data_IF_076010217293
#
_entry.id   IF_076010217293
#
_cell.length_a   1.000
_cell.length_b   1.000
_cell.length_c   1.000
_cell.angle_alpha   90.00
_cell.angle_beta   90.00
_cell.angle_gamma   90.00
#
_symmetry.space_group_name_H-M   'P 1'
#
loop_
_entity.id
_entity.type
_entity.pdbx_description
1 polymer ?
#
# COMPACT_ATOMS: atom_id res chain seq x y z
N UNK A 1 -35.95 -27.89 -8.17
CA UNK A 1 -34.85 -26.59 -8.61
C UNK A 1 -33.71 -27.30 -9.38
N UNK A 2 -33.18 -26.28 -10.50
CA UNK A 2 -32.53 -26.91 -11.17
C UNK A 2 -31.03 -27.12 -10.11
N UNK A 3 -30.18 -28.05 -10.61
CA UNK A 3 -28.83 -28.40 -9.47
C UNK A 3 -27.94 -26.72 -9.14
N UNK A 4 -27.91 -26.38 -8.21
CA UNK A 4 -26.77 -24.88 -8.12
C UNK A 4 -25.80 -24.90 -8.82
N UNK A 5 -25.22 -23.71 -9.29
CA UNK A 5 -24.18 -23.60 -10.56
C UNK A 5 -23.06 -22.73 -9.82
N UNK A 6 -22.51 -23.01 -8.90
CA UNK A 6 -21.80 -22.07 -8.10
C UNK A 6 -20.86 -21.82 -8.01
N UNK A 7 -19.96 -21.08 -8.28
CA UNK A 7 -18.51 -20.52 -8.92
C UNK A 7 -17.91 -19.90 -7.70
N UNK A 8 -16.98 -20.27 -6.87
CA UNK A 8 -16.14 -19.60 -6.05
C UNK A 8 -14.71 -19.68 -6.17
N UNK A 9 -14.59 -18.13 -6.43
CA UNK A 9 -13.18 -17.57 -6.63
C UNK A 9 -12.49 -17.65 -5.26
N UNK A 10 -11.47 -18.38 -4.86
CA UNK A 10 -10.60 -18.77 -3.78
C UNK A 10 -9.14 -18.02 -3.84
N UNK A 11 -8.52 -16.74 -3.05
CA UNK A 11 -7.25 -16.62 -3.35
C UNK A 11 -6.53 -17.62 -1.80
N UNK A 12 -5.53 -18.26 -1.72
CA UNK A 12 -5.09 -19.26 -1.58
C UNK A 12 -4.39 -18.07 -0.29
N UNK A 13 -4.53 -19.26 0.77
CA UNK A 13 -4.18 -18.65 2.27
C UNK A 13 -5.16 -17.60 2.28
N UNK A 14 -6.26 -17.61 2.49
CA UNK A 14 -6.83 -16.04 2.38
C UNK A 14 -8.59 -16.80 3.04
N UNK A 15 -8.91 -15.43 3.75
CA UNK A 15 -10.30 -15.40 3.84
C UNK A 15 -11.12 -16.04 3.33
N UNK A 16 -10.93 -16.65 2.13
CA UNK A 16 -12.31 -17.01 0.96
C UNK A 16 -12.09 -18.21 1.45
N UNK A 17 -11.46 -19.02 2.37
CA UNK A 17 -11.90 -20.70 2.75
C UNK A 17 -13.06 -20.55 3.60
N UNK A 18 -13.79 -19.74 4.06
CA UNK A 18 -14.84 -19.68 4.65
C UNK A 18 -16.01 -20.02 4.05
N UNK A 19 -16.20 -19.75 2.74
CA UNK A 19 -17.16 -19.83 1.68
C UNK A 19 -17.43 -21.31 1.16
N UNK A 20 -16.14 -21.96 1.00
CA UNK A 20 -16.08 -23.15 0.71
C UNK A 20 -16.52 -24.39 1.87
N UNK A 21 -16.22 -23.92 3.15
CA UNK A 21 -16.34 -24.13 4.13
C UNK A 21 -17.90 -24.84 4.34
N UNK A 22 -18.55 -23.26 4.18
CA UNK A 22 -20.16 -23.01 4.28
C UNK A 22 -20.94 -24.36 3.97
N UNK A 23 -20.47 -23.78 2.36
CA UNK A 23 -20.66 -24.82 1.33
C UNK A 23 -20.94 -26.24 1.78
N UNK A 24 -19.89 -26.87 1.94
CA UNK A 24 -19.49 -28.19 1.96
C UNK A 24 -20.53 -28.03 3.94
N UNK A 25 -20.83 -27.51 4.46
CA UNK A 25 -21.34 -28.03 5.57
C UNK A 25 -23.03 -27.76 5.06
N UNK A 26 -23.27 -26.95 4.17
CA UNK A 26 -24.40 -26.98 3.51
C UNK A 26 -24.51 -28.08 2.76
N UNK A 27 -23.79 -28.90 2.09
CA UNK A 27 -23.90 -30.11 1.41
C UNK A 27 -24.66 -29.52 -0.60
N UNK A 28 -23.37 -28.12 -0.42
CA UNK A 28 -24.42 -27.42 -1.70
C UNK A 28 -23.28 -27.68 -2.73
N UNK A 29 -23.54 -28.13 -3.97
CA UNK A 29 -22.25 -28.49 -4.92
C UNK A 29 -21.71 -26.95 -5.39
N UNK A 30 -20.38 -27.04 -5.45
CA UNK A 30 -19.86 -25.61 -6.28
C UNK A 30 -18.48 -26.06 -6.84
N UNK A 31 -18.16 -25.27 -8.23
CA UNK A 31 -16.91 -25.10 -8.72
C UNK A 31 -16.20 -24.26 -7.76
N UNK A 32 -14.63 -24.50 -7.60
CA UNK A 32 -14.22 -23.86 -7.20
C UNK A 32 -12.88 -23.62 -7.70
N UNK A 33 -12.33 -21.79 -8.10
CA UNK A 33 -11.20 -21.28 -8.77
C UNK A 33 -10.65 -21.09 -7.81
N UNK A 34 -8.77 -21.80 -7.98
CA UNK A 34 -7.98 -21.32 -6.83
C UNK A 34 -7.17 -20.18 -7.76
N UNK A 35 -6.78 -19.22 -7.02
CA UNK A 35 -5.26 -18.41 -7.27
C UNK A 35 -4.93 -18.19 -6.26
N UNK A 36 -3.31 -18.54 -6.76
CA UNK A 36 -2.04 -18.11 -5.51
C UNK A 36 -2.05 -16.76 -5.70
N UNK A 37 -1.36 -16.42 -4.43
CA UNK A 37 -0.61 -15.47 -4.51
C UNK A 37 0.48 -15.11 -5.13
N UNK A 38 0.60 -13.43 -5.74
CA UNK A 38 1.36 -13.35 -6.44
C UNK A 38 2.23 -11.89 -5.99
N UNK A 39 3.51 -11.94 -5.53
CA UNK A 39 3.97 -13.16 -4.36
C UNK A 39 3.28 -13.04 -3.21
N UNK A 40 2.66 -12.19 -2.69
CA UNK A 40 1.71 -11.71 -1.56
C UNK A 40 0.56 -11.55 -1.82
N UNK A 41 0.09 -10.45 -2.83
CA UNK A 41 -1.49 -10.08 -3.33
C UNK A 41 -1.89 -10.79 -4.10
N UNK A 42 -3.33 -10.37 -4.39
CA UNK A 42 -4.20 -11.18 -5.31
C UNK A 42 -3.46 -11.03 -6.82
N UNK A 43 -3.51 -12.19 -7.39
CA UNK A 43 -2.85 -12.01 -9.05
C UNK A 43 -4.09 -11.13 -9.74
N UNK A 44 -3.27 -10.45 -10.69
CA UNK A 44 -4.03 -9.82 -11.86
C UNK A 44 -5.18 -10.55 -12.38
N UNK A 45 -5.60 -11.65 -12.60
CA UNK A 45 -6.16 -13.18 -12.79
C UNK A 45 -7.52 -12.73 -11.97
N UNK A 46 -7.28 -12.38 -10.69
CA UNK A 46 -8.26 -12.17 -9.65
C UNK A 46 -9.16 -10.79 -9.50
N UNK A 47 -8.00 -10.05 -10.30
CA UNK A 47 -8.51 -8.41 -10.29
C UNK A 47 -9.71 -8.28 -11.30
N UNK A 48 -9.25 -9.22 -12.86
CA UNK A 48 -10.04 -9.40 -13.80
C UNK A 48 -11.61 -9.34 -13.27
N UNK A 49 -11.96 -10.25 -12.17
CA UNK A 49 -13.20 -11.10 -11.47
C UNK A 49 -14.35 -10.22 -11.61
N UNK A 50 -13.46 -9.60 -10.29
CA UNK A 50 -14.16 -8.43 -9.95
C UNK A 50 -13.35 -7.18 -9.08
N UNK A 51 -14.12 -5.64 -9.43
CA UNK A 51 -13.84 -4.61 -9.29
C UNK A 51 -12.34 -4.09 -8.16
N UNK A 52 -13.12 -5.01 -7.03
CA UNK A 52 -12.13 -4.46 -6.07
C UNK A 52 -11.06 -5.51 -6.15
N UNK A 53 -10.86 -6.80 -6.58
CA UNK A 53 -9.89 -7.57 -6.87
C UNK A 53 -9.50 -8.61 -5.17
N UNK A 54 -10.30 -8.45 -4.77
CA UNK A 54 -10.73 -9.65 -3.58
C UNK A 54 -11.55 -10.56 -3.53
N UNK A 55 -10.87 -11.71 -2.70
CA UNK A 55 -11.18 -12.78 -2.57
C UNK A 55 -12.47 -12.61 -1.09
N UNK A 56 -13.38 -13.51 -1.12
CA UNK A 56 -13.93 -14.36 -1.84
C UNK A 56 -15.15 -13.67 -2.93
N UNK A 57 -15.11 -14.01 -4.38
CA UNK A 57 -16.45 -13.76 -5.27
C UNK A 57 -17.15 -15.32 -5.54
N UNK A 58 -18.39 -15.08 -5.38
CA UNK A 58 -19.11 -15.88 -5.88
C UNK A 58 -19.85 -15.76 -7.24
N UNK A 59 -19.92 -15.97 -8.11
CA UNK A 59 -20.51 -16.57 -9.11
C UNK A 59 -21.77 -17.23 -8.93
N UNK A 60 -23.13 -17.09 -9.03
CA UNK A 60 -24.06 -17.91 -9.44
C UNK A 60 -24.64 -17.50 -10.84
N UNK A 61 -25.02 -18.92 -11.56
CA UNK A 61 -25.09 -19.19 -12.64
C UNK A 61 -26.42 -20.12 -12.63
N UNK A 62 -27.01 -20.71 -12.03
CA UNK A 62 -28.11 -21.31 -11.73
C UNK A 62 -29.41 -21.09 -12.43
N UNK A 63 -29.85 -19.59 -12.53
CA UNK A 63 -30.44 -19.05 -13.82
C UNK A 63 -29.54 -18.13 -14.35
N UNK A 64 -29.43 -18.76 -15.49
CA UNK A 64 -29.10 -18.05 -17.03
C UNK A 64 -29.38 -16.50 -17.22
N UNK A 65 -30.88 -16.41 -17.13
CA UNK A 65 -31.31 -14.85 -17.44
C UNK A 65 -31.18 -13.66 -16.11
N UNK A 66 -30.45 -14.49 -15.24
CA UNK A 66 -29.79 -13.59 -14.20
C UNK A 66 -28.75 -13.85 -13.46
N UNK A 67 -27.34 -13.98 -13.95
CA UNK A 67 -26.39 -14.46 -13.37
C UNK A 67 -25.58 -13.74 -12.51
N UNK A 68 -25.65 -13.94 -11.12
CA UNK A 68 -24.93 -12.90 -10.54
C UNK A 68 -23.91 -13.42 -9.94
N UNK A 69 -23.25 -12.27 -9.23
CA UNK A 69 -21.61 -11.91 -9.14
C UNK A 69 -21.70 -10.85 -7.99
N UNK A 70 -21.11 -11.41 -6.48
CA UNK A 70 -21.41 -11.38 -5.81
C UNK A 70 -19.59 -11.00 -4.65
N UNK A 71 -19.14 -10.23 -4.23
CA UNK A 71 -18.09 -10.22 -3.25
C UNK A 71 -18.53 -10.12 -1.87
N UNK A 72 -17.71 -9.49 -0.84
CA UNK A 72 -18.02 -9.61 0.45
C UNK A 72 -18.35 -10.92 1.00
N UNK A 73 -17.42 -11.79 1.63
CA UNK A 73 -17.80 -12.75 2.28
C UNK A 73 -19.16 -13.37 3.69
N UNK A 74 -19.41 -12.30 3.96
CA UNK A 74 -20.84 -12.04 4.63
C UNK A 74 -21.86 -12.33 4.15
N UNK A 75 -21.96 -11.47 2.88
CA UNK A 75 -23.02 -11.22 2.04
C UNK A 75 -23.29 -12.44 1.08
N UNK A 76 -21.87 -13.03 0.84
CA UNK A 76 -22.16 -14.47 0.03
C UNK A 76 -22.63 -15.76 0.96
N UNK A 77 -22.26 -15.53 2.46
CA UNK A 77 -22.47 -16.41 3.11
C UNK A 77 -24.57 -15.82 3.36
N UNK A 78 -24.99 -15.17 3.51
CA UNK A 78 -26.20 -14.62 3.64
C UNK A 78 -26.95 -15.42 2.62
N UNK A 79 -26.47 -14.64 1.51
CA UNK A 79 -27.13 -14.87 0.08
C UNK A 79 -27.02 -16.78 0.15
N UNK A 80 -26.19 -17.86 0.22
CA UNK A 80 -26.10 -18.89 -0.11
C UNK A 80 -27.12 -19.75 1.09
N UNK A 81 -26.96 -19.10 2.15
CA UNK A 81 -27.94 -19.86 3.78
C UNK A 81 -29.42 -19.52 3.10
N UNK A 82 -29.83 -17.97 2.80
CA UNK A 82 -30.99 -18.30 2.66
C UNK A 82 -31.61 -18.46 0.86
N UNK A 83 -30.41 -18.52 -0.39
CA UNK A 83 -31.04 -18.79 -1.33
C UNK A 83 -31.06 -20.50 -1.61
N UNK A 84 -30.05 -21.07 -0.85
CA UNK A 84 -29.99 -22.71 -1.32
C UNK A 84 -29.60 -23.76 -0.03
N UNK A 85 -29.44 -22.78 1.35
CA UNK A 85 -29.54 -23.42 2.85
C UNK A 85 -30.32 -23.67 2.87
N UNK A 86 -31.58 -22.93 2.67
CA UNK A 86 -32.62 -22.87 3.49
C UNK A 86 -32.86 -22.70 4.82
N UNK A 87 -32.47 -21.35 5.03
CA UNK A 87 -31.64 -20.93 6.56
C UNK A 87 -30.77 -21.71 7.29
N UNK A 88 -30.53 -23.05 6.93
CA UNK A 88 -29.62 -23.46 7.86
C UNK A 88 -28.11 -22.94 8.24
N UNK A 89 -28.00 -23.56 9.25
CA UNK A 89 -26.75 -22.34 9.67
C UNK A 89 -26.59 -21.17 10.04
N UNK A 90 -27.85 -20.50 10.21
CA UNK A 90 -28.50 -19.20 10.80
C UNK A 90 -29.38 -19.57 11.73
N UNK A 91 -29.81 -18.61 12.62
CA UNK A 91 -30.91 -18.51 13.40
C UNK A 91 -31.71 -17.24 13.12
N UNK A 92 -32.93 -18.15 13.03
CA UNK A 92 -34.14 -17.07 12.78
C UNK A 92 -34.54 -15.47 13.95
N UNK A 93 -35.39 -15.05 13.26
CA UNK A 93 -35.50 -13.86 14.45
C UNK A 93 -36.34 -14.51 15.79
N UNK A 94 -37.09 -15.59 15.29
CA UNK A 94 -37.81 -16.15 16.82
C UNK A 94 -36.83 -16.83 18.06
N UNK A 95 -35.77 -17.46 17.51
CA UNK A 95 -34.73 -18.23 17.86
C UNK A 95 -34.40 -17.10 19.19
N UNK A 96 -34.17 -17.74 20.26
CA UNK A 96 -33.68 -17.15 21.51
C UNK A 96 -31.94 -16.97 21.58
N UNK A 97 -31.18 -17.15 20.59
CA UNK A 97 -29.82 -16.74 20.36
C UNK A 97 -30.14 -15.77 19.11
N UNK A 98 -31.14 -15.24 18.82
CA UNK A 98 -31.22 -14.82 17.09
C UNK A 98 -30.00 -13.64 17.39
N UNK A 99 -29.75 -12.86 18.68
CA UNK A 99 -28.95 -11.69 18.50
C UNK A 99 -27.88 -11.83 18.74
N UNK A 100 -27.16 -13.18 19.34
CA UNK A 100 -25.89 -13.85 19.92
C UNK A 100 -25.52 -14.10 18.20
N UNK A 101 -26.06 -14.82 17.23
CA UNK A 101 -25.84 -15.20 15.75
C UNK A 101 -25.48 -13.50 14.85
N UNK A 102 -26.25 -13.00 15.10
CA UNK A 102 -26.48 -11.79 14.10
C UNK A 102 -24.43 -11.12 15.07
N UNK A 103 -24.60 -10.71 16.12
CA UNK A 103 -23.05 -10.27 16.37
C UNK A 103 -22.30 -11.23 16.08
N UNK A 104 -21.92 -12.48 16.29
CA UNK A 104 -20.94 -13.06 16.44
C UNK A 104 -20.67 -13.05 14.39
N UNK A 105 -21.84 -13.34 13.60
CA UNK A 105 -21.53 -13.36 12.33
C UNK A 105 -21.12 -12.03 11.92
N UNK A 106 -21.52 -10.80 12.40
CA UNK A 106 -20.86 -9.67 11.79
C UNK A 106 -19.20 -9.08 12.86
N UNK A 107 -19.24 -9.75 13.81
CA UNK A 107 -18.55 -9.10 14.78
C UNK A 107 -16.97 -10.22 13.82
N UNK A 108 -16.90 -11.01 13.35
CA UNK A 108 -15.88 -11.16 12.21
C UNK A 108 -15.01 -10.35 11.43
N UNK A 109 -16.01 -9.65 10.54
CA UNK A 109 -15.74 -8.95 9.36
C UNK A 109 -15.43 -7.53 10.03
N UNK A 110 -16.74 -7.24 10.74
CA UNK A 110 -16.58 -5.92 11.55
C UNK A 110 -15.72 -5.18 12.59
N UNK A 111 -14.79 -6.42 13.67
CA UNK A 111 -14.27 -6.30 14.77
C UNK A 111 -12.87 -6.77 14.28
N UNK A 112 -13.13 -8.12 14.35
CA UNK A 112 -12.12 -9.23 14.98
C UNK A 112 -10.77 -8.88 13.43
N UNK A 113 -11.41 -9.33 12.58
CA UNK A 113 -10.30 -8.99 11.37
C UNK A 113 -9.76 -8.01 11.03
N UNK A 114 -10.58 -6.69 11.19
CA UNK A 114 -9.99 -5.66 11.06
C UNK A 114 -8.70 -5.10 12.13
N UNK A 115 -9.15 -5.68 13.08
CA UNK A 115 -8.32 -5.34 14.49
C UNK A 115 -7.18 -6.27 14.47
N UNK A 116 -6.79 -7.64 13.92
CA UNK A 116 -5.72 -7.98 13.13
C UNK A 116 -5.26 -7.99 12.84
N UNK A 117 -5.88 -6.85 11.38
CA UNK A 117 -4.88 -6.75 10.44
C UNK A 117 -4.59 -5.15 10.77
N UNK A 118 -4.70 -4.35 11.47
CA UNK A 118 -4.64 -3.31 12.18
C UNK A 118 -3.15 -3.85 13.13
N UNK A 119 -3.39 -4.69 13.85
CA UNK A 119 -2.33 -5.28 14.72
C UNK A 119 -0.36 -5.56 13.87
N UNK A 120 -0.95 -6.15 12.35
CA UNK A 120 -0.09 -6.76 11.75
C UNK A 120 0.56 -5.36 10.90
N UNK A 121 -0.25 -4.73 10.27
CA UNK A 121 0.33 -3.50 10.15
C UNK A 121 0.91 -2.56 10.91
N UNK A 122 0.50 -2.39 12.11
CA UNK A 122 1.31 -1.31 12.83
C UNK A 122 2.73 -2.08 13.46
N UNK A 123 2.48 -3.61 13.58
CA UNK A 123 4.16 -4.30 13.60
C UNK A 123 4.79 -4.32 12.54
N UNK A 124 4.48 -4.66 11.32
CA UNK A 124 5.46 -4.46 10.34
C UNK A 124 5.98 -2.61 10.22
N UNK A 125 5.31 -1.48 10.41
CA UNK A 125 5.56 -0.56 10.70
C UNK A 125 6.49 0.03 11.59
N UNK A 126 6.50 -0.42 12.83
CA UNK A 126 6.86 0.27 14.11
C UNK A 126 7.54 -0.63 14.73
N UNK A 127 7.32 -1.88 14.75
CA UNK A 127 8.21 -2.86 15.43
C UNK A 127 6.63 -3.14 16.93
N UNK A 128 7.64 -3.75 17.80
CA UNK A 128 6.05 -4.40 18.93
C UNK A 128 6.92 -3.63 20.28
N UNK A 129 7.84 -2.70 20.51
CA UNK A 129 8.21 -2.06 21.60
C UNK A 129 7.27 -0.60 21.80
N UNK A 130 6.84 -0.25 20.40
CA UNK A 130 6.31 0.75 20.25
C UNK A 130 4.90 1.40 20.77
N UNK A 131 4.54 2.23 21.29
CA UNK A 131 3.10 1.99 21.87
C UNK A 131 2.19 2.07 21.12
N UNK A 132 2.16 2.72 19.60
CA UNK A 132 1.08 1.76 18.51
C UNK A 132 0.98 1.31 18.57
N UNK A 133 1.48 -0.10 18.51
CA UNK A 133 1.70 -1.61 18.33
C UNK A 133 1.03 -1.77 20.05
N UNK A 134 1.48 -1.54 20.91
CA UNK A 134 1.25 -2.04 21.92
C UNK A 134 -0.61 -1.69 22.36
N UNK A 135 -0.66 -0.58 21.78
CA UNK A 135 -2.14 -0.13 22.01
C UNK A 135 -2.99 -0.87 21.20
N UNK A 136 -2.13 -1.37 19.85
CA UNK A 136 -3.28 -2.68 18.77
C UNK A 136 -2.95 -3.97 19.25
N UNK A 137 -2.28 -3.90 20.02
CA UNK A 137 -2.13 -5.34 20.74
C UNK A 137 -3.04 -5.74 22.32
N UNK A 138 -3.27 -4.50 22.69
CA UNK A 138 -4.19 -4.22 24.15
C UNK A 138 -5.84 -4.90 22.98
N UNK A 139 -5.65 -3.82 22.18
CA UNK A 139 -6.85 -4.43 21.23
C UNK A 139 -7.04 -5.60 21.22
N UNK A 140 -6.44 -5.99 20.30
CA UNK A 140 -6.37 -7.87 20.03
C UNK A 140 -6.38 -8.55 21.23
N UNK A 141 -6.09 -8.56 22.40
CA UNK A 141 -5.89 -8.99 23.12
C UNK A 141 -7.61 -9.17 23.92
N UNK A 142 -7.69 -7.86 24.20
CA UNK A 142 -9.40 -7.31 24.41
C UNK A 142 -10.32 -8.43 23.71
N UNK A 143 -10.65 -8.57 22.38
CA UNK A 143 -11.19 -8.73 21.20
C UNK A 143 -11.20 -10.41 21.65
N UNK A 144 -9.87 -10.80 21.63
CA UNK A 144 -9.47 -12.66 22.15
C UNK A 144 -10.03 -12.99 23.36
N UNK A 145 -9.98 -11.81 24.89
CA UNK A 145 -10.67 -12.40 25.72
C UNK A 145 -12.17 -12.26 25.71
N UNK A 146 -12.91 -11.71 24.93
CA UNK A 146 -14.18 -11.27 24.41
C UNK A 146 -14.73 -13.30 23.92
N UNK A 147 -13.87 -13.30 23.29
CA UNK A 147 -14.54 -14.44 22.11
C UNK A 147 -14.19 -15.57 22.95
N UNK A 148 -13.33 -15.61 24.20
CA UNK A 148 -13.03 -16.66 24.54
C UNK A 148 -13.77 -16.92 26.00
N UNK A 149 -14.34 -15.59 26.41
CA UNK A 149 -15.62 -15.55 27.53
C UNK A 149 -16.65 -16.47 26.94
N UNK A 150 -16.84 -15.60 26.13
CA UNK A 150 -18.27 -16.58 25.18
C UNK A 150 -17.92 -17.68 25.17
N UNK A 151 -17.00 -18.51 24.24
CA UNK A 151 -16.83 -19.52 24.23
C UNK A 151 -16.28 -21.08 25.69
N UNK A 152 -15.93 -20.36 26.63
CA UNK A 152 -15.70 -21.05 27.43
C UNK A 152 -18.24 -21.01 27.98
N UNK A 153 -18.32 -20.61 27.94
CA UNK A 153 -20.23 -20.49 28.51
C UNK A 153 -21.03 -21.55 27.33
N UNK A 154 -20.57 -21.28 26.14
CA UNK A 154 -21.36 -21.99 25.07
C UNK A 154 -20.24 -22.72 24.14
N UNK A 155 -21.26 -23.83 23.59
CA UNK A 155 -20.56 -24.83 22.89
C UNK A 155 -19.78 -24.16 21.46
N UNK A 156 -20.40 -23.38 21.08
CA UNK A 156 -20.82 -22.40 19.70
C UNK A 156 -20.54 -20.43 20.24
N UNK A 157 -19.92 -20.11 18.90
CA UNK A 157 -20.25 -18.06 18.98
C UNK A 157 -22.00 -18.21 19.12
N UNK A 158 -22.77 -18.66 18.19
CA UNK A 158 -24.26 -18.62 18.59
C UNK A 158 -24.99 -19.39 19.64
N UNK A 159 -24.14 -19.83 20.70
CA UNK A 159 -24.60 -20.60 21.51
C UNK A 159 -24.33 -22.02 21.87
N UNK A 160 -25.43 -22.98 21.75
CA UNK A 160 -25.38 -24.24 21.54
C UNK A 160 -25.28 -25.19 20.25
N UNK A 161 -25.16 -24.39 19.09
CA UNK A 161 -25.77 -24.79 17.69
C UNK A 161 -24.54 -24.20 16.73
N UNK A 162 -24.06 -24.95 15.87
CA UNK A 162 -23.01 -24.49 15.44
C UNK A 162 -23.68 -23.52 13.92
N UNK A 163 -23.19 -22.87 13.68
CA UNK A 163 -23.70 -21.41 12.63
C UNK A 163 -22.73 -20.91 11.86
N UNK A 164 -22.92 -20.14 10.81
CA UNK A 164 -21.99 -19.34 10.32
C UNK A 164 -21.61 -18.16 10.34
N UNK A 165 -21.62 -18.41 12.16
CA UNK A 165 -20.81 -17.19 12.96
C UNK A 165 -19.93 -17.75 12.91
N UNK A 166 -19.61 -19.37 13.42
CA UNK A 166 -18.26 -19.63 13.71
C UNK A 166 -17.68 -19.95 12.33
N UNK A 167 -17.84 -20.53 11.08
CA UNK A 167 -17.79 -20.75 9.67
C UNK A 167 -16.64 -19.63 9.47
N UNK A 168 -17.28 -17.71 9.54
CA UNK A 168 -16.96 -16.40 9.53
C UNK A 168 -15.85 -16.01 10.35
N UNK A 169 -15.92 -16.98 11.85
CA UNK A 169 -14.74 -16.48 12.65
C UNK A 169 -13.30 -17.14 12.79
N UNK A 170 -13.56 -18.41 12.22
CA UNK A 170 -12.59 -19.51 12.10
C UNK A 170 -11.20 -19.41 11.61
N UNK A 171 -11.23 -18.45 10.65
CA UNK A 171 -9.91 -17.95 9.64
C UNK A 171 -9.23 -17.45 10.46
N UNK A 172 -9.54 -16.11 11.57
CA UNK A 172 -8.94 -15.10 12.28
C UNK A 172 -8.09 -15.80 13.29
N UNK A 173 -8.30 -17.38 13.27
CA UNK A 173 -7.73 -18.13 14.64
C UNK A 173 -6.88 -19.48 13.98
N UNK A 174 -7.11 -19.56 12.66
CA UNK A 174 -6.43 -20.73 11.63
C UNK A 174 -5.41 -20.04 10.54
N UNK A 175 -5.94 -19.54 9.88
CA UNK A 175 -5.10 -19.29 8.09
C UNK A 175 -4.42 -18.26 8.18
N UNK A 176 -5.29 -17.06 9.18
CA UNK A 176 -4.73 -15.86 9.27
C UNK A 176 -3.58 -15.49 10.11
N UNK A 177 -3.23 -16.66 11.53
CA UNK A 177 -2.43 -16.52 12.47
C UNK A 177 -0.89 -17.04 11.09
N UNK A 178 -0.91 -17.38 10.15
CA UNK A 178 0.25 -17.46 9.40
C UNK A 178 0.51 -15.71 8.71
N UNK A 179 -0.34 -14.74 9.24
CA UNK A 179 0.06 -13.78 8.54
C UNK A 179 0.22 -12.85 10.31
N UNK A 180 -0.15 -13.14 11.01
CA UNK A 180 -0.54 -12.57 12.30
C UNK A 180 -0.70 -13.28 13.34
N UNK A 181 0.90 -13.92 13.85
CA UNK A 181 1.40 -14.90 14.97
C UNK A 181 0.33 -14.07 16.20
N UNK A 182 -0.31 -15.15 16.84
CA UNK A 182 -1.14 -15.03 18.27
C UNK A 182 -0.78 -16.10 18.66
N UNK A 183 -0.56 -16.17 19.78
CA UNK A 183 -0.17 -17.47 21.05
C UNK A 183 -1.63 -17.84 21.46
N UNK A 184 -2.12 -18.67 21.57
CA UNK A 184 -3.85 -19.17 22.06
C UNK A 184 -3.57 -20.07 23.48
N UNK A 185 -2.36 -19.86 23.95
CA UNK A 185 -2.23 -20.81 25.20
C UNK A 185 -3.11 -20.39 26.21
N UNK A 186 -3.42 -19.28 26.50
CA UNK A 186 -4.23 -18.48 27.57
C UNK A 186 -5.43 -18.86 27.44
N UNK A 187 -6.23 -18.76 26.09
CA UNK A 187 -8.08 -19.12 25.79
C UNK A 187 -8.07 -20.33 25.68
N UNK A 188 -8.52 -21.56 26.77
CA UNK A 188 -8.70 -22.51 26.66
C UNK A 188 -10.25 -22.76 25.91
N UNK A 189 -11.13 -21.94 25.95
CA UNK A 189 -12.43 -21.36 25.22
C UNK A 189 -12.16 -21.41 23.55
N UNK A 190 -11.40 -20.69 23.33
CA UNK A 190 -11.04 -20.76 21.91
C UNK A 190 -10.51 -22.20 21.29
N UNK A 191 -9.24 -22.67 22.24
CA UNK A 191 -8.78 -24.17 21.63
C UNK A 191 -9.71 -24.99 21.77
N UNK A 192 -10.67 -25.41 22.73
CA UNK A 192 -11.73 -26.25 23.05
C UNK A 192 -12.84 -25.71 21.97
N UNK A 193 -13.08 -24.63 20.78
CA UNK A 193 -13.94 -24.64 20.31
C UNK A 193 -13.18 -24.79 18.51
N UNK A 194 -11.56 -24.41 18.95
CA UNK A 194 -11.15 -25.31 17.72
C UNK A 194 -10.46 -26.31 17.16
N UNK A 195 -10.76 -27.17 18.32
CA UNK A 195 -10.56 -28.70 18.58
C UNK A 195 -12.24 -29.34 18.09
N UNK A 196 -13.11 -28.64 18.17
CA UNK A 196 -14.60 -29.35 17.91
C UNK A 196 -14.31 -28.51 16.55
N UNK A 197 -14.08 -27.63 15.92
CA UNK A 197 -13.98 -26.90 14.29
C UNK A 197 -13.26 -28.38 13.66
N UNK A 198 -11.72 -28.67 13.74
CA UNK A 198 -10.86 -29.34 13.12
C UNK A 198 -11.75 -30.59 13.75
N UNK A 199 -12.42 -30.94 14.52
CA UNK A 199 -13.06 -32.54 14.23
C UNK A 199 -14.01 -32.33 13.28
N UNK A 200 -14.35 -31.52 12.63
CA UNK A 200 -15.91 -31.73 11.65
C UNK A 200 -15.59 -32.11 9.70
N UNK A 201 -15.77 -32.84 9.38
CA UNK A 201 -15.29 -33.24 7.56
C UNK A 201 -15.38 -32.40 7.24
N UNK A 202 -16.62 -31.65 6.75
CA UNK A 202 -16.99 -30.69 6.37
C UNK A 202 -15.73 -29.23 5.94
N UNK A 203 -15.20 -29.13 7.25
CA UNK A 203 -14.00 -28.27 7.27
C UNK A 203 -12.72 -28.68 7.01
N UNK A 204 -12.43 -30.19 7.25
CA UNK A 204 -11.85 -30.54 6.65
C UNK A 204 -11.68 -31.18 4.99
N UNK A 205 -12.58 -31.36 4.63
CA UNK A 205 -13.05 -31.44 2.62
C UNK A 205 -12.76 -30.09 2.27
N UNK A 206 -13.16 -28.61 3.24
CA UNK A 206 -12.94 -27.50 2.34
C UNK A 206 -11.84 -27.29 2.54
N UNK A 207 -10.80 -27.55 3.32
CA UNK A 207 -9.29 -26.61 3.41
C UNK A 207 -8.42 -27.84 2.48
N UNK A 208 -9.11 -29.30 2.38
CA UNK A 208 -8.02 -29.86 1.35
C UNK A 208 -9.00 -29.84 -0.37
N UNK A 209 -9.61 -28.97 -0.67
CA UNK A 209 -10.12 -28.39 -2.07
C UNK A 209 -9.55 -26.82 -2.37
N UNK A 210 -9.41 -25.92 -0.75
CA UNK A 210 -9.04 -24.75 -0.76
C UNK A 210 -7.85 -24.58 -0.61
N UNK A 211 -7.13 -24.77 -0.27
CA UNK A 211 -5.80 -25.00 0.73
C UNK A 211 -5.07 -26.26 0.91
N UNK A 212 -4.93 -27.07 -0.53
CA UNK A 212 -4.28 -28.54 0.12
C UNK A 212 -3.02 -28.20 0.95
N UNK A 213 -2.20 -27.60 0.53
CA UNK A 213 -1.09 -27.49 0.68
C UNK A 213 -1.17 -27.35 2.42
N UNK A 214 -1.74 -26.39 2.66
CA UNK A 214 -1.85 -25.93 4.49
C UNK A 214 -1.62 -27.09 5.77
N UNK A 215 -0.60 -27.14 6.42
CA UNK A 215 -0.88 -27.63 7.48
C UNK A 215 -1.81 -27.12 8.41
N UNK A 216 -3.16 -27.77 8.31
CA UNK A 216 -4.70 -27.51 9.07
C UNK A 216 -4.52 -27.70 10.78
N UNK A 217 -3.62 -29.05 11.64
CA UNK A 217 -3.31 -28.77 12.59
C UNK A 217 -2.25 -28.06 13.27
N UNK A 218 -1.62 -27.30 12.21
CA UNK A 218 -0.73 -26.21 13.05
C UNK A 218 -1.65 -25.01 13.42
N UNK A 219 -2.40 -24.92 12.40
CA UNK A 219 -3.33 -23.64 12.38
C UNK A 219 -4.59 -24.08 13.63
N UNK A 220 -4.92 -24.87 13.74
CA UNK A 220 -5.60 -25.72 14.88
C UNK A 220 -5.02 -25.78 16.61
N UNK A 221 -3.78 -25.18 16.78
CA UNK A 221 -3.04 -25.62 17.46
C UNK A 221 -2.95 -24.30 18.41
N UNK A 222 -2.75 -24.35 19.83
CA UNK A 222 -2.15 -23.37 20.65
C UNK A 222 -1.33 -22.33 19.70
N UNK A 223 0.13 -22.91 19.40
CA UNK A 223 1.03 -21.78 19.01
C UNK A 223 1.14 -21.08 17.30
N UNK A 224 -0.04 -22.33 16.68
CA UNK A 224 0.00 -21.66 15.60
C UNK A 224 0.65 -22.06 14.25
N UNK A 225 0.76 -21.89 13.16
CA UNK A 225 1.38 -22.12 12.03
C UNK A 225 2.75 -21.63 11.71
N UNK A 226 3.89 -21.53 10.77
CA UNK A 226 4.74 -20.35 11.18
C UNK A 226 3.98 -19.10 10.24
N UNK A 227 4.93 -18.31 10.65
CA UNK A 227 4.78 -17.01 9.91
C UNK A 227 5.52 -17.16 8.03
N UNK A 228 4.70 -16.49 7.36
CA UNK A 228 5.23 -16.76 6.62
C UNK A 228 6.28 -15.88 5.99
N UNK A 229 6.95 -15.79 6.04
CA UNK A 229 8.53 -15.21 5.89
C UNK A 229 8.28 -14.18 5.15
N UNK A 230 7.75 -14.36 3.84
CA UNK A 230 7.76 -13.26 2.37
C UNK A 230 6.88 -11.97 2.91
N UNK A 231 5.90 -11.95 3.77
CA UNK A 231 4.80 -11.32 4.30
C UNK A 231 5.43 -10.37 5.80
N UNK A 232 6.54 -11.06 6.32
CA UNK A 232 7.41 -10.21 7.16
C UNK A 232 8.41 -9.94 6.10
N UNK A 233 8.89 -9.79 5.44
CA UNK A 233 10.24 -8.79 5.10
C UNK A 233 9.12 -8.32 3.90
N UNK A 234 8.14 -8.35 3.21
CA UNK A 234 7.53 -7.11 2.75
C UNK A 234 7.23 -5.60 3.73
N UNK A 235 6.56 -6.60 5.07
CA UNK A 235 6.14 -5.37 6.15
C UNK A 235 7.43 -5.11 7.00
N UNK A 236 8.37 -5.07 6.85
CA UNK A 236 9.90 -4.94 7.59
C UNK A 236 10.52 -3.68 6.43
N UNK A 237 10.36 -3.89 5.23
CA UNK A 237 10.53 -2.49 4.59
C UNK A 237 9.97 -1.44 4.97
N UNK A 238 10.78 -0.36 4.99
CA UNK A 238 10.86 0.66 5.42
C UNK A 238 8.97 1.78 4.92
N UNK A 239 8.46 2.08 5.96
CA UNK A 239 7.02 3.22 5.76
C UNK A 239 7.14 3.94 4.71
N UNK A 240 6.29 3.35 3.58
CA UNK A 240 5.80 4.44 2.75
C UNK A 240 5.26 5.97 3.44
N UNK A 241 5.98 6.99 3.42
CA UNK A 241 5.70 8.16 3.97
C UNK A 241 4.18 8.63 3.45
N UNK A 242 3.38 8.70 4.79
CA UNK A 242 2.04 9.58 4.68
C UNK A 242 1.65 10.55 3.48
N UNK A 243 3.34 11.06 2.58
CA UNK A 243 3.22 12.26 1.81
C UNK A 243 2.57 11.70 0.60
N UNK A 244 2.92 10.14 0.24
CA UNK A 244 1.75 9.81 -1.26
C UNK A 244 0.52 9.62 -1.25
N UNK A 245 -0.52 9.57 -0.59
CA UNK A 245 -1.88 9.59 -0.32
C UNK A 245 -2.54 10.69 -0.43
N UNK A 246 -1.41 12.12 0.09
CA UNK A 246 -2.27 13.24 -0.01
C UNK A 246 -1.88 13.85 -1.11
N UNK A 247 -1.13 13.41 -1.73
CA UNK A 247 -0.91 13.86 -3.28
C UNK A 247 -1.60 13.60 -4.08
N UNK A 248 -2.28 11.97 -3.73
CA UNK A 248 -3.32 11.04 -4.62
C UNK A 248 -4.51 11.86 -4.53
N UNK A 249 -4.64 12.27 -3.59
CA UNK A 249 -6.20 12.88 -3.75
C UNK A 249 -6.17 14.22 -4.64
N UNK A 250 -4.86 15.31 -4.60
CA UNK A 250 -4.74 16.26 -5.12
C UNK A 250 -4.30 16.56 -6.63
N UNK A 251 -3.76 15.38 -6.76
CA UNK A 251 -3.38 15.00 -8.27
C UNK A 251 -4.50 14.12 -9.13
N UNK A 252 -5.54 13.60 -8.76
CA UNK A 252 -6.50 12.94 -9.60
C UNK A 252 -7.54 13.96 -9.47
N UNK A 253 -7.49 15.32 -8.80
CA UNK A 253 -8.75 16.23 -9.08
C UNK A 253 -8.23 17.22 -10.32
N UNK A 254 -6.89 17.49 -10.56
CA UNK A 254 -6.18 19.01 -11.36
C UNK A 254 -4.85 18.23 -12.16
N UNK A 255 -5.09 17.23 -12.61
CA UNK A 255 -3.99 16.38 -13.55
C UNK A 255 -4.40 16.81 -15.13
N UNK A 256 -3.04 16.86 -15.65
CA UNK A 256 -3.54 17.29 -16.80
C UNK A 256 -2.74 15.95 -17.88
N UNK A 257 -3.44 15.50 -18.73
CA UNK A 257 -2.94 14.39 -18.98
C UNK A 257 -2.43 14.57 -20.68
N UNK A 258 -1.64 13.46 -21.40
CA UNK A 258 -1.28 13.25 -22.65
C UNK A 258 -2.29 12.75 -23.15
N UNK A 259 -2.97 13.66 -24.51
CA UNK A 259 -4.02 12.96 -24.98
C UNK A 259 -3.99 11.74 -25.71
N UNK A 260 -3.11 10.96 -25.77
CA UNK A 260 -2.49 9.56 -26.82
C UNK A 260 -2.41 8.66 -25.98
N UNK A 261 -2.73 8.46 -24.12
CA UNK A 261 -3.41 7.42 -23.76
C UNK A 261 -4.42 7.04 -23.45
N UNK A 262 -4.40 6.05 -23.01
CA UNK A 262 -6.09 5.40 -23.21
C UNK A 262 -6.84 4.76 -21.77
N UNK A 263 -6.09 4.67 -20.85
CA UNK A 263 -5.84 4.04 -19.45
C UNK A 263 -5.59 5.43 -18.42
N UNK A 264 -5.94 5.50 -17.38
CA UNK A 264 -5.08 6.21 -16.12
C UNK A 264 -3.83 5.75 -15.83
N UNK A 265 -2.92 6.66 -15.75
CA UNK A 265 -1.75 6.45 -15.39
C UNK A 265 -2.28 5.75 -13.85
N UNK A 266 -1.24 4.93 -13.29
CA UNK A 266 -1.31 4.95 -11.95
C UNK A 266 -0.35 5.63 -11.36
N UNK A 267 -0.92 5.95 -9.72
CA UNK A 267 0.19 7.11 -9.34
C UNK A 267 1.22 7.02 -8.87
N UNK A 268 1.30 5.12 -8.75
CA UNK A 268 2.67 4.43 -8.62
C UNK A 268 3.83 4.93 -9.60
N UNK A 269 3.28 5.27 -10.86
CA UNK A 269 4.14 5.54 -11.53
C UNK A 269 5.42 6.72 -11.55
N UNK A 270 4.74 7.85 -10.74
CA UNK A 270 5.28 9.26 -10.29
C UNK A 270 6.81 8.25 -9.05
N UNK A 271 8.00 8.47 -9.75
CA UNK A 271 8.65 8.25 -8.62
C UNK A 271 8.98 8.78 -7.93
N UNK A 272 9.60 8.67 -6.24
CA UNK A 272 9.89 9.65 -5.54
C UNK A 272 11.08 10.23 -6.13
N UNK A 273 10.69 11.66 -6.49
CA UNK A 273 12.13 12.70 -6.54
C UNK A 273 12.74 13.29 -5.46
N UNK A 274 13.81 12.91 -5.56
CA UNK A 274 14.58 13.74 -4.55
C UNK A 274 14.73 14.98 -5.02
N UNK A 275 14.48 15.81 -3.74
CA UNK A 275 14.75 17.55 -3.94
C UNK A 275 16.13 18.25 -4.14
N UNK A 276 16.04 18.83 -4.53
CA UNK A 276 17.31 19.45 -5.63
C UNK A 276 17.62 20.21 -4.20
N UNK A 277 18.66 20.61 -3.52
CA UNK A 277 19.57 21.56 -2.89
C UNK A 277 19.63 22.91 -2.82
N UNK A 278 19.35 23.30 -4.65
CA UNK A 278 18.74 24.20 -4.95
C UNK A 278 18.46 24.52 -6.71
N UNK A 279 16.97 24.62 -6.54
CA UNK A 279 16.32 25.02 -7.80
C UNK A 279 16.68 25.89 -9.01
N UNK A 280 17.05 24.83 -10.05
CA UNK A 280 17.60 25.35 -11.00
C UNK A 280 16.52 25.33 -12.40
N UNK A 281 17.03 26.32 -13.10
CA UNK A 281 16.90 26.76 -14.15
C UNK A 281 16.26 25.85 -15.41
N UNK A 282 15.16 25.64 -15.95
CA UNK A 282 14.74 24.38 -16.77
C UNK A 282 15.53 24.18 -18.14
N UNK A 283 16.28 24.76 -18.38
CA UNK A 283 16.98 24.19 -19.14
C UNK A 283 18.79 24.10 -18.59
N UNK A 284 18.86 23.76 -17.40
CA UNK A 284 19.86 23.49 -16.90
C UNK A 284 19.80 21.75 -16.52
N UNK A 285 19.12 21.17 -16.77
CA UNK A 285 18.78 19.10 -16.53
C UNK A 285 17.27 18.65 -16.99
N UNK A 286 17.81 18.14 -18.15
CA UNK A 286 16.53 17.39 -18.82
C UNK A 286 16.50 15.86 -18.49
N UNK A 287 15.23 15.72 -18.69
CA UNK A 287 14.89 14.08 -18.59
C UNK A 287 15.77 13.59 -19.42
N UNK A 288 16.38 12.31 -19.61
CA UNK A 288 16.92 12.21 -20.86
C UNK A 288 18.43 12.18 -21.11
N UNK A 289 19.17 13.24 -20.15
CA UNK A 289 19.85 13.77 -20.43
C UNK A 289 21.19 12.80 -18.96
N UNK A 290 22.73 13.21 -20.12
CA UNK A 290 23.77 12.13 -19.08
C UNK A 290 24.16 13.48 -18.31
N UNK A 291 24.75 12.83 -16.93
CA UNK A 291 25.35 13.39 -16.04
C UNK A 291 26.81 13.23 -15.60
N UNK A 292 27.68 14.29 -15.10
CA UNK A 292 28.80 13.77 -14.41
C UNK A 292 29.04 14.86 -13.31
N UNK A 293 30.36 14.45 -12.59
CA UNK A 293 30.86 15.91 -11.66
C UNK A 293 31.15 17.04 -12.62
N UNK A 294 31.89 16.26 -13.84
CA UNK A 294 32.89 17.23 -14.63
C UNK A 294 31.79 17.95 -15.94
N UNK A 295 30.85 17.08 -16.39
CA UNK A 295 29.99 18.11 -17.66
C UNK A 295 28.55 17.27 -17.74
N UNK A 296 28.08 17.65 -19.16
CA UNK A 296 26.60 17.12 -19.25
C UNK A 296 26.83 16.65 -20.77
N UNK A 297 25.85 15.56 -21.28
CA UNK A 297 25.77 15.16 -22.47
C UNK A 297 24.22 15.38 -22.88
N UNK A 298 23.49 15.38 -24.01
CA UNK A 298 22.11 15.44 -24.33
C UNK A 298 22.32 14.86 -25.70
N UNK A 299 21.71 13.41 -25.47
CA UNK A 299 21.52 11.99 -26.59
C UNK A 299 20.61 13.09 -27.18
N UNK A 300 20.51 12.72 -28.80
CA UNK A 300 19.95 13.16 -30.15
C UNK A 300 19.01 12.08 -29.90
N UNK A 301 19.12 10.68 -29.71
CA UNK A 301 18.40 9.38 -30.11
C UNK A 301 17.14 8.52 -29.50
N UNK A 302 16.64 9.73 -28.22
CA UNK A 302 15.39 10.09 -27.50
C UNK A 302 14.48 10.92 -28.06
N UNK A 303 13.23 10.57 -28.41
CA UNK A 303 12.02 10.74 -29.07
C UNK A 303 10.67 11.23 -27.35
N UNK A 304 9.93 11.98 -28.49
CA UNK A 304 8.85 12.32 -27.08
C UNK A 304 8.20 11.00 -27.22
N UNK A 305 8.06 9.86 -27.69
CA UNK A 305 7.79 8.61 -27.34
C UNK A 305 8.15 7.72 -26.18
N UNK A 306 9.92 7.95 -25.78
CA UNK A 306 10.32 7.48 -24.88
C UNK A 306 9.68 8.10 -23.76
N UNK A 307 9.58 8.92 -23.49
CA UNK A 307 8.74 10.10 -22.35
C UNK A 307 7.38 9.72 -22.37
N UNK A 308 6.96 9.65 -20.71
CA UNK A 308 5.98 9.85 -19.96
C UNK A 308 6.10 11.60 -19.33
N UNK A 309 5.32 12.20 -19.55
CA UNK A 309 4.73 13.36 -18.96
C UNK A 309 3.54 13.79 -17.82
N UNK A 310 3.30 14.07 -16.90
CA UNK A 310 2.32 14.13 -15.80
C UNK A 310 2.78 15.56 -14.96
N UNK A 311 1.37 15.94 -14.65
CA UNK A 311 1.52 17.41 -14.23
C UNK A 311 -0.16 17.85 -13.57
N UNK A 312 0.04 18.75 -12.32
CA UNK A 312 -0.99 19.50 -11.62
C UNK A 312 -0.71 20.95 -11.93
N UNK A 313 -2.38 21.72 -12.17
CA UNK A 313 -2.34 22.78 -11.68
C UNK A 313 -1.87 22.94 -10.06
N UNK A 314 -1.83 24.06 -9.99
CA UNK A 314 -1.06 24.47 -8.42
C UNK A 314 -0.45 23.78 -7.40
N UNK A 315 0.74 23.88 -7.68
CA UNK A 315 1.82 22.78 -6.73
C UNK A 315 2.42 23.74 -5.39
N UNK A 316 2.38 22.51 -4.42
CA UNK A 316 2.69 22.90 -3.22
C UNK A 316 3.64 21.80 -2.27
N UNK A 317 4.64 22.42 -1.71
CA UNK A 317 5.71 21.28 -1.04
C UNK A 317 6.14 22.07 0.09
N UNK A 318 6.28 21.29 1.41
CA UNK A 318 7.06 22.04 2.49
C UNK A 318 8.10 21.09 2.35
N UNK A 319 9.44 22.00 2.51
CA UNK A 319 10.55 21.86 2.64
C UNK A 319 11.67 21.80 4.04
N UNK A 320 12.68 21.21 4.13
CA UNK A 320 13.47 21.43 5.43
C UNK A 320 14.62 21.79 4.38
N UNK A 321 15.49 22.86 4.99
CA UNK A 321 16.66 23.65 4.35
C UNK A 321 17.74 23.99 5.31
N UNK A 322 19.26 23.86 5.08
CA UNK A 322 19.67 23.99 5.48
C UNK A 322 19.96 25.57 6.13
N UNK A 323 20.29 26.08 7.54
CA UNK A 323 20.08 27.69 7.96
C UNK A 323 20.92 28.22 7.17
N UNK A 324 22.25 27.94 7.09
CA UNK A 324 23.13 28.34 6.91
C UNK A 324 23.74 28.77 5.54
N UNK A 325 23.35 27.74 4.48
CA UNK A 325 23.75 27.72 3.11
C UNK A 325 22.22 27.62 2.17
N UNK A 326 21.35 27.57 2.99
CA UNK A 326 19.96 27.61 1.99
C UNK A 326 19.90 26.44 1.52
N UNK A 327 20.03 25.23 1.14
CA UNK A 327 20.03 24.35 0.70
C UNK A 327 18.93 23.12 1.39
N UNK A 328 18.33 22.83 0.30
CA UNK A 328 17.20 22.09 0.91
C UNK A 328 17.68 20.74 0.87
N UNK A 329 17.16 20.00 1.81
CA UNK A 329 17.64 18.90 2.71
C UNK A 329 16.33 17.78 2.69
N UNK A 330 15.24 18.17 2.74
CA UNK A 330 13.88 17.45 2.68
C UNK A 330 12.74 17.90 1.92
N UNK A 331 11.87 16.97 1.24
CA UNK A 331 10.37 17.14 1.01
C UNK A 331 9.63 16.80 1.54
N UNK A 332 8.34 16.97 2.06
CA UNK A 332 7.42 16.34 2.62
C UNK A 332 6.15 16.53 1.69
N UNK A 333 6.18 17.25 0.33
CA UNK A 333 5.30 17.51 -0.71
C UNK A 333 3.97 18.14 0.60
N UNK A 334 2.80 18.18 -0.35
CA UNK A 334 1.79 19.26 0.17
C UNK A 334 1.15 19.35 1.39
N UNK A 335 1.59 18.67 2.82
CA UNK A 335 1.46 18.73 3.68
C UNK A 335 1.32 19.93 4.45
N UNK A 336 0.17 20.04 5.48
CA UNK A 336 0.51 21.21 6.67
C UNK A 336 0.68 20.35 7.68
N UNK A 337 0.52 19.23 8.04
CA UNK A 337 1.29 18.56 9.31
C UNK A 337 2.52 17.98 8.76
N UNK A 338 3.51 18.45 9.57
CA UNK A 338 4.70 17.50 9.28
C UNK A 338 4.92 16.40 11.05
N UNK A 339 5.43 15.61 10.91
CA UNK A 339 5.31 14.16 11.71
C UNK A 339 6.81 14.55 12.46
N UNK A 340 7.64 15.16 12.39
CA UNK A 340 8.78 15.43 13.05
C UNK A 340 9.00 17.28 13.22
N UNK A 341 10.49 17.38 14.69
CA UNK A 341 10.25 18.24 14.57
C UNK A 341 11.11 19.05 13.68
N UNK A 342 11.89 20.11 13.51
CA UNK A 342 13.62 20.17 12.92
C UNK A 342 14.52 19.76 13.06
N UNK A 343 15.30 19.23 12.20
CA UNK A 343 16.93 18.86 12.87
C UNK A 343 17.68 20.11 13.28
N UNK A 344 18.58 19.88 14.33
CA UNK A 344 19.23 21.01 14.43
C UNK A 344 20.14 21.25 13.04
N UNK A 345 19.76 23.06 12.87
CA UNK A 345 20.66 23.64 12.31
C UNK A 345 19.72 23.48 10.59
N UNK A 346 18.36 23.72 10.76
CA UNK A 346 17.40 23.05 9.48
C UNK A 346 16.39 24.38 9.95
N UNK A 347 15.90 24.93 8.85
CA UNK A 347 14.60 25.67 9.07
C UNK A 347 13.51 25.04 7.58
N UNK A 348 12.51 25.49 7.90
CA UNK A 348 11.09 24.86 7.74
C UNK A 348 10.72 26.35 6.27
N UNK A 349 10.42 25.72 4.93
CA UNK A 349 9.86 26.32 4.33
C UNK A 349 8.86 25.79 3.45
N UNK A 350 8.61 26.93 2.47
CA UNK A 350 7.18 25.97 1.42
C UNK A 350 7.47 26.47 -0.26
N UNK A 351 7.42 25.40 -0.92
CA UNK A 351 7.63 26.00 -2.40
C UNK A 351 5.87 26.37 -2.79
N UNK A 352 5.58 27.14 -3.22
CA UNK A 352 4.28 27.16 -4.12
C UNK A 352 4.22 27.34 -5.41
N UNK A 353 3.43 27.09 -6.68
CA UNK A 353 3.86 27.49 -7.92
C UNK A 353 2.31 27.17 -8.77
N UNK A 354 2.31 27.55 -9.65
CA UNK A 354 0.86 27.57 -10.17
C UNK A 354 0.69 26.29 -11.31
N UNK A 355 1.86 25.63 -11.77
CA UNK A 355 1.93 24.47 -12.41
C UNK A 355 2.88 23.67 -12.23
N UNK A 356 3.09 21.98 -12.07
CA UNK A 356 3.89 21.22 -11.61
C UNK A 356 3.94 20.42 -13.06
N UNK A 357 5.06 19.83 -13.59
CA UNK A 357 4.76 18.77 -14.45
C UNK A 357 5.93 18.06 -14.52
N UNK A 358 6.36 16.41 -14.04
CA UNK A 358 7.32 15.70 -13.34
C UNK A 358 7.60 14.67 -15.54
N UNK A 359 8.24 15.03 -16.20
CA UNK A 359 8.77 14.44 -16.98
C UNK A 359 9.52 12.92 -16.59
N UNK A 360 9.26 12.03 -17.18
CA UNK A 360 10.39 10.71 -16.84
C UNK A 360 10.66 9.96 -18.11
N UNK A 361 11.42 8.91 -18.22
CA UNK A 361 11.42 7.92 -19.02
C UNK A 361 10.50 6.71 -19.05
N UNK A 362 9.72 6.39 -19.68
CA UNK A 362 8.61 5.06 -19.88
C UNK A 362 9.52 3.34 -19.40
N UNK A 363 10.60 3.73 -20.25
CA UNK A 363 11.34 2.46 -19.73
C UNK A 363 13.00 2.82 -20.03
N UNK A 364 13.29 3.52 -18.42
CA UNK A 364 14.83 4.07 -18.41
C UNK A 364 15.87 3.14 -18.70
N UNK A 365 15.96 1.94 -18.66
CA UNK A 365 16.65 0.69 -19.46
C UNK A 365 16.91 0.24 -20.36
N UNK A 366 15.69 0.70 -21.72
CA UNK A 366 15.51 0.79 -22.97
C UNK A 366 15.87 1.94 -23.52
N UNK A 367 15.34 3.20 -22.95
CA UNK A 367 16.36 4.33 -23.51
C UNK A 367 17.72 4.68 -22.94
N UNK A 368 18.36 4.05 -21.89
CA UNK A 368 19.59 3.68 -21.93
C UNK A 368 20.42 3.02 -22.98
N UNK A 369 19.70 1.79 -23.23
CA UNK A 369 20.21 1.01 -24.78
C UNK A 369 20.30 1.28 -25.78
N UNK A 370 18.90 2.55 -26.05
CA UNK A 370 18.53 3.39 -27.11
C UNK A 370 19.80 4.01 -27.35
N UNK A 371 20.13 4.98 -26.21
CA UNK A 371 21.50 6.32 -26.59
C UNK A 371 22.92 5.75 -26.08
N UNK A 372 23.06 4.27 -26.07
CA UNK A 372 24.62 3.83 -25.81
C UNK A 372 24.77 3.17 -27.46
N UNK A 373 23.59 2.90 -28.54
CA UNK A 373 23.69 2.78 -29.97
C UNK A 373 24.83 4.13 -29.98
N UNK A 374 24.18 5.29 -29.85
CA UNK A 374 25.18 6.78 -30.47
C UNK A 374 26.63 6.47 -30.10
N UNK A 375 27.64 6.66 -30.91
CA UNK A 375 29.00 6.49 -31.10
C UNK A 375 29.42 6.92 -29.85
N UNK A 376 29.14 8.78 -29.98
CA UNK A 376 29.68 9.96 -29.38
C UNK A 376 29.04 9.85 -27.97
N UNK A 377 27.64 9.09 -27.58
CA UNK A 377 27.35 9.02 -26.33
C UNK A 377 28.35 8.10 -25.94
N UNK A 378 28.75 6.98 -26.19
CA UNK A 378 28.75 5.95 -26.08
C UNK A 378 30.70 6.43 -25.62
N UNK A 379 31.16 7.11 -26.26
CA UNK A 379 32.82 7.51 -26.21
C UNK A 379 32.14 8.33 -24.98
N UNK A 380 31.52 9.59 -24.92
CA UNK A 380 31.41 10.46 -23.97
C UNK A 380 30.88 9.65 -22.42
N UNK A 381 30.23 8.44 -21.99
CA UNK A 381 29.84 7.78 -21.04
C UNK A 381 31.40 7.42 -20.29
N UNK A 382 32.02 6.41 -21.27
CA UNK A 382 33.55 5.94 -20.97
C UNK A 382 33.95 6.53 -20.70
N UNK A 383 34.42 8.33 -21.40
CA UNK A 383 35.21 9.17 -20.84
C UNK A 383 34.77 9.71 -19.32
N UNK A 384 34.01 9.67 -18.55
CA UNK A 384 33.33 9.41 -17.30
C UNK A 384 33.91 8.71 -16.04
N UNK A 385 34.66 9.44 -14.81
CA UNK A 385 34.76 8.33 -13.97
C UNK A 385 33.84 7.82 -12.94
N UNK A 386 32.58 8.57 -13.57
CA UNK A 386 30.95 8.21 -12.96
C UNK A 386 29.63 9.10 -13.85
N UNK A 387 29.51 8.39 -14.58
CA UNK A 387 28.11 8.64 -15.25
C UNK A 387 27.01 8.09 -14.75
N UNK A 388 26.28 9.29 -14.81
CA UNK A 388 24.51 9.23 -14.47
C UNK A 388 23.37 9.87 -15.37
N UNK A 389 22.24 8.99 -15.52
CA UNK A 389 21.86 9.12 -16.07
C UNK A 389 20.17 9.88 -15.64
N UNK A 390 19.78 11.15 -16.12
CA UNK A 390 18.13 11.51 -15.55
C UNK A 390 17.10 10.89 -16.09
N UNK A 391 16.40 10.21 -15.10
CA UNK A 391 15.74 9.20 -15.93
C UNK A 391 13.88 10.20 -15.18
N UNK A 392 14.06 11.02 -14.39
CA UNK A 392 12.96 11.49 -14.38
C UNK A 392 13.19 12.66 -13.83
N UNK A 393 12.49 14.27 -13.89
CA UNK A 393 12.49 15.20 -13.24
C UNK A 393 11.34 16.43 -13.20
N UNK A 394 11.06 16.89 -12.10
CA UNK A 394 10.24 17.63 -11.38
C UNK A 394 10.56 19.12 -12.16
N UNK A 395 9.65 19.57 -12.66
CA UNK A 395 9.55 21.10 -12.81
C UNK A 395 8.37 21.76 -12.38
N UNK A 396 8.58 22.87 -11.99
CA UNK A 396 7.84 23.94 -11.24
C UNK A 396 7.56 25.55 -11.64
N UNK A 397 6.49 25.84 -12.24
CA UNK A 397 6.23 27.07 -12.81
C UNK A 397 5.77 28.11 -12.14
N UNK A 398 6.71 29.01 -12.36
CA UNK A 398 6.47 30.83 -11.48
C UNK A 398 5.96 30.45 -9.85
N UNK A 399 6.96 29.83 -9.81
CA UNK A 399 7.77 29.27 -8.12
C UNK A 399 7.84 30.19 -6.68
N UNK A 400 6.99 30.58 -6.30
CA UNK A 400 7.28 31.20 -4.87
C UNK A 400 8.24 30.33 -4.07
N UNK A 401 9.14 30.87 -3.29
CA UNK A 401 10.34 29.63 -2.33
C UNK A 401 10.11 30.70 -0.92
N UNK A 402 9.44 30.41 0.26
CA UNK A 402 8.77 31.51 1.42
C UNK A 402 9.87 30.50 2.17
N UNK A 403 9.85 30.91 3.70
CA UNK A 403 10.22 30.56 5.08
C UNK A 403 8.44 29.83 5.53
N UNK A 404 8.88 29.20 6.45
CA UNK A 404 7.87 28.67 7.17
C UNK A 404 8.19 28.36 8.57
N UNK A 405 7.76 28.42 9.38
CA UNK A 405 7.86 28.13 10.90
C UNK A 405 6.80 26.64 11.88
N UNK A 406 7.59 25.84 12.27
CA UNK A 406 6.79 24.98 12.73
C UNK A 406 5.65 24.95 13.94
N UNK A 407 4.72 24.96 14.16
CA UNK A 407 4.35 24.99 15.61
C UNK A 407 3.88 23.34 16.11
N UNK A 408 4.31 23.17 17.25
CA UNK A 408 4.21 22.33 17.77
C UNK A 408 1.97 21.90 18.29
N UNK A 409 1.65 20.87 17.49
CA UNK A 409 0.00 20.79 17.78
C UNK A 409 -0.25 19.40 18.60
N UNK A 410 0.87 19.03 19.01
CA UNK A 410 0.83 17.71 20.00
C UNK A 410 0.55 16.18 19.13
N UNK A 411 1.01 15.28 19.86
CA UNK A 411 1.20 13.58 19.33
C UNK A 411 2.36 13.83 18.17
N UNK A 412 3.59 14.51 18.40
CA UNK A 412 4.35 14.45 17.40
C UNK A 412 3.85 15.32 15.74
N UNK A 413 2.94 15.77 15.89
CA UNK A 413 2.20 16.92 14.45
C UNK A 413 2.52 18.31 14.48
N UNK A 414 3.32 18.81 13.51
CA UNK A 414 3.86 19.98 13.81
C UNK A 414 3.02 20.40 12.90
N UNK A 415 2.08 22.01 13.09
CA UNK A 415 1.59 22.57 11.74
C UNK A 415 2.50 23.41 11.19
N UNK A 416 2.63 23.39 9.97
CA UNK A 416 3.29 24.27 8.61
C UNK A 416 2.72 25.83 8.96
N UNK A 417 3.41 26.92 9.55
CA UNK A 417 2.84 28.28 9.27
C UNK A 417 3.56 28.93 8.61
N UNK A 418 3.36 29.20 7.53
CA UNK A 418 3.90 30.82 6.44
C UNK A 418 4.53 31.82 7.38
N UNK A 419 6.02 32.44 7.28
CA UNK A 419 6.20 33.53 7.75
C UNK A 419 5.68 34.58 6.74
N UNK A 420 5.23 35.78 7.44
CA UNK A 420 5.24 37.07 6.96
C UNK A 420 5.85 38.30 7.33
N UNK A 421 7.39 38.04 7.35
CA UNK A 421 8.08 38.51 8.12
C UNK A 421 8.53 37.52 9.33
N UNK A 422 9.70 37.75 9.57
CA UNK A 422 10.14 37.30 10.76
C UNK A 422 11.72 37.54 11.20
N UNK A 423 12.48 37.62 12.50
CA UNK A 423 13.53 38.15 12.79
C UNK A 423 14.21 36.50 12.73
N UNK A 424 15.85 36.82 12.38
CA UNK A 424 16.79 35.54 12.23
C UNK A 424 17.06 35.05 14.39
N UNK A 425 17.74 34.28 14.26
CA UNK A 425 18.32 33.55 15.55
C UNK A 425 18.93 34.46 16.19
N UNK A 426 19.66 36.04 15.42
CA UNK A 426 20.09 36.77 16.38
C UNK A 426 18.83 37.96 16.36
N UNK A 427 17.66 37.49 16.00
CA UNK A 427 16.62 39.20 16.38
C UNK A 427 16.47 40.18 15.52
N UNK A 428 16.97 39.71 14.51
CA UNK A 428 17.26 40.46 13.10
C UNK A 428 16.28 40.41 12.36
N UNK A 429 15.16 41.75 11.49
CA UNK A 429 13.90 41.84 10.77
C UNK A 429 14.90 40.84 9.80
N UNK A 430 14.20 39.67 9.01
CA UNK A 430 14.40 38.78 7.98
C UNK A 430 13.06 38.78 6.78
N UNK A 431 13.15 39.31 5.40
CA UNK A 431 12.30 38.96 4.92
C UNK A 431 11.53 36.86 4.73
N UNK A 432 10.46 37.34 4.47
CA UNK A 432 9.85 35.79 4.26
C UNK A 432 10.13 35.00 2.77
N UNK A 433 10.96 35.38 1.58
CA UNK A 433 11.53 35.14 0.73
C UNK A 433 12.57 34.23 0.95
N UNK A 434 12.99 33.28 0.66
CA UNK A 434 14.08 31.82 0.59
C UNK A 434 14.90 33.32 -0.67
N UNK A 435 15.53 33.19 -0.31
CA UNK A 435 17.53 33.78 -1.73
C UNK A 435 17.62 32.86 -2.74
N UNK A 436 16.03 32.23 -3.37
CA UNK A 436 16.53 31.46 -4.90
C UNK A 436 16.25 32.53 -5.91
N UNK A 437 17.09 32.74 -6.67
CA UNK A 437 17.06 33.43 -7.84
C UNK A 437 17.38 32.06 -9.23
N UNK A 438 16.62 32.03 -9.72
CA UNK A 438 16.29 30.92 -11.06
C UNK A 438 16.54 31.67 -12.14
N UNK A 439 15.65 32.75 -11.58
CA UNK A 439 15.31 33.96 -13.14
C UNK A 439 14.54 33.01 -14.34
N UNK A 440 13.69 32.13 -14.05
CA UNK A 440 13.37 30.93 -14.75
C UNK A 440 11.81 31.23 -14.52
N UNK A 441 11.10 31.12 -15.85
CA UNK A 441 9.76 30.57 -15.51
C UNK A 441 9.46 29.20 -15.20
N UNK A 442 10.52 28.49 -14.90
CA UNK A 442 10.34 27.12 -15.12
C UNK A 442 11.48 26.58 -14.16
N UNK A 443 11.46 26.37 -12.96
CA UNK A 443 12.30 25.76 -11.74
C UNK A 443 12.04 24.40 -12.08
N UNK A 444 13.75 23.43 -12.29
CA UNK A 444 13.57 21.74 -12.20
C UNK A 444 13.99 21.91 -10.07
N UNK A 445 12.63 21.87 -9.97
CA UNK A 445 13.11 21.14 -7.79
C UNK A 445 13.45 19.57 -7.60
N UNK A 446 13.43 18.95 -8.04
CA UNK A 446 13.79 17.56 -8.09
C UNK A 446 14.19 16.47 -9.62
N UNK A 447 14.60 15.97 -8.94
CA UNK A 447 15.51 14.61 -10.84
C UNK A 447 15.68 13.10 -9.83
N UNK A 448 15.89 12.43 -10.93
CA UNK A 448 16.06 11.07 -9.85
C UNK A 448 16.98 10.94 -11.26
N UNK A 449 18.72 10.50 -10.76
CA UNK A 449 19.77 10.11 -11.68
C UNK A 449 19.87 9.32 -11.36
N UNK A 450 19.87 7.83 -12.05
CA UNK A 450 20.57 6.63 -11.76
C UNK A 450 22.10 6.34 -12.73
N UNK A 451 22.84 5.68 -11.74
CA UNK A 451 24.16 5.27 -12.23
C UNK A 451 24.32 4.60 -13.32
N UNK A 452 25.30 5.29 -14.35
CA UNK A 452 25.38 3.65 -15.76
C UNK A 452 26.40 3.12 -15.08
N UNK A 453 26.11 1.79 -15.57
CA UNK A 453 26.80 1.09 -15.65
C UNK A 453 27.45 0.23 -16.77
N UNK A 454 28.72 0.11 -16.96
CA UNK A 454 29.31 -0.39 -18.40
C UNK A 454 30.25 -1.74 -17.89
N UNK A 455 29.62 -2.69 -18.82
CA UNK A 455 30.17 -3.92 -18.06
C UNK A 455 30.46 -4.58 -20.09
N UNK A 456 31.46 -4.33 -19.79
CA UNK A 456 32.31 -4.39 -21.75
C UNK A 456 31.29 -3.51 -22.73
N UNK A 457 30.67 -4.43 -23.27
CA UNK A 457 30.14 -3.92 -24.87
C UNK A 457 28.43 -3.53 -24.13
N UNK A 458 27.91 -4.43 -22.73
CA UNK A 458 26.88 -3.98 -22.26
C UNK A 458 26.70 -3.02 -21.60
N UNK A 459 25.27 -2.12 -21.11
CA UNK A 459 24.75 -1.22 -20.36
C UNK A 459 23.92 -1.30 -19.43
N UNK A 460 23.46 -1.01 -18.35
CA UNK A 460 22.64 -0.95 -17.52
C UNK A 460 22.81 0.23 -16.35
N UNK A 461 21.49 0.78 -16.06
CA UNK A 461 21.09 1.61 -14.70
C UNK A 461 21.87 0.31 -13.37
N UNK A 462 22.02 1.63 -12.65
CA UNK A 462 22.53 1.08 -11.04
C UNK A 462 21.44 1.91 -10.04
N UNK A 463 22.75 2.23 -9.07
CA UNK A 463 21.60 2.93 -7.89
C UNK A 463 21.12 4.12 -8.44
N UNK A 464 20.49 4.72 -7.39
CA UNK A 464 20.55 5.95 -7.84
C UNK A 464 21.77 7.33 -6.82
N UNK A 465 22.00 7.87 -7.36
CA UNK A 465 22.97 9.07 -7.59
C UNK A 465 22.33 10.23 -7.09
N UNK A 466 23.47 10.94 -5.98
CA UNK A 466 22.57 12.11 -5.57
C UNK A 466 22.11 13.33 -6.47
N UNK A 467 21.55 14.53 -6.02
CA UNK A 467 21.01 15.28 -6.64
C UNK A 467 22.27 16.76 -6.88
N UNK A 468 23.05 15.95 -6.57
CA UNK A 468 24.28 16.96 -6.38
C UNK A 468 25.09 16.88 -8.24
N UNK A 469 24.53 15.70 -9.02
CA UNK A 469 25.43 15.80 -10.41
C UNK A 469 24.37 16.50 -11.21
N UNK A 470 23.20 17.36 -10.97
CA UNK A 470 22.85 17.93 -11.35
C UNK A 470 23.29 19.53 -11.80
N UNK A 471 23.57 19.81 -10.30
CA UNK A 471 24.05 21.46 -9.61
C UNK A 471 24.82 21.56 -11.14
#
# INVERSE_FOLDING_TARGET
>A
MSSPKLIVHHLQIGQGERIPWLLEELEIPYELKLYKRSPLLSPPELQAVYPLGASPVLEDLTDPSNPIKIAESGAIADYIIQKYGNGRLALGPQHKNFADYLYWFHFANGTLQPTLFRRAIVRGMVGEEDLRYKGNDARVATALQHINNRLLNNTWLAGDEFTAADTMTAWCFTTMRTFEPIDLSDYSGILAWLKRIGEREAYRRAMAKADPDLDIEKGLSAQGPPVMELFVKAMAMKPFTYSSLQLLIMAAKYSRRPSYLEGPLSPSIIPDLAILPQPLPANTVSCGQLVSKKSKHTPKALEDRDYDDVGTRWYKDVIFFNAENGHFVESFGGTHLVQKPLDKGTEAGTIEAEEQSVRMLKDAEAALKKIWQDEETRKWIKEQDEAGFVVAHRQVANASYRRARLVDVGNNNWEVVREVGGEDASGKRRDSGLPIETNSKWDVVGVVVKKIIVDGDNVRLGEEMGSQYCS
#
